data_IF_522769977219
#
_entry.id   IF_522769977219
#
_cell.length_a   1.000
_cell.length_b   1.000
_cell.length_c   1.000
_cell.angle_alpha   90.00
_cell.angle_beta   90.00
_cell.angle_gamma   90.00
#
_symmetry.space_group_name_H-M   'P 1'
#
loop_
_entity.id
_entity.type
_entity.pdbx_description
1 polymer ?
#
# COMPACT_ATOMS: atom_id res chain seq x y z
N UNK A 1 21.38 24.91 13.33
CA UNK A 1 21.89 24.00 12.53
C UNK A 1 20.16 23.03 12.61
N UNK A 2 19.11 23.17 13.48
CA UNK A 2 17.90 22.15 13.23
C UNK A 2 17.13 22.44 11.65
N UNK A 3 16.66 23.95 11.78
CA UNK A 3 16.21 24.42 10.41
C UNK A 3 17.00 23.56 9.17
N UNK A 4 17.54 23.64 9.23
CA UNK A 4 18.45 23.24 7.74
C UNK A 4 18.16 21.64 7.33
N UNK A 5 18.10 20.57 8.22
CA UNK A 5 17.78 19.26 8.42
C UNK A 5 16.30 19.44 8.34
N UNK A 6 15.32 19.91 8.72
CA UNK A 6 14.01 20.01 8.23
C UNK A 6 13.70 20.33 6.83
N UNK A 7 14.36 21.40 6.34
CA UNK A 7 14.63 21.46 5.07
C UNK A 7 14.54 20.81 3.73
N UNK A 8 15.97 19.85 4.50
CA UNK A 8 16.39 19.09 3.46
C UNK A 8 15.52 17.70 3.42
N UNK A 9 14.56 17.51 4.90
CA UNK A 9 13.78 16.08 4.94
C UNK A 9 12.25 16.16 4.32
N UNK A 10 11.70 17.80 4.25
CA UNK A 10 10.53 18.14 3.79
C UNK A 10 11.27 17.82 1.85
N UNK A 11 12.11 18.74 1.42
CA UNK A 11 12.62 18.49 0.10
C UNK A 11 12.75 17.00 -0.28
N UNK A 12 13.28 15.86 0.68
CA UNK A 12 13.64 14.29 0.29
C UNK A 12 12.35 13.77 0.15
N UNK A 13 11.31 13.98 0.86
CA UNK A 13 9.54 13.81 1.06
C UNK A 13 8.99 14.05 0.26
N UNK A 14 9.45 15.42 -0.14
CA UNK A 14 8.41 16.09 -1.46
C UNK A 14 9.10 15.45 -2.67
N UNK A 15 10.17 14.88 -3.08
CA UNK A 15 10.87 14.25 -4.49
C UNK A 15 10.51 13.16 -4.33
N UNK A 16 10.35 12.13 -3.17
CA UNK A 16 10.15 10.89 -3.45
C UNK A 16 8.24 10.44 -3.67
N UNK A 17 7.51 11.90 -2.82
CA UNK A 17 5.89 11.43 -3.21
C UNK A 17 5.93 12.16 -4.88
N UNK A 18 6.86 13.01 -5.58
CA UNK A 18 6.61 13.66 -6.78
C UNK A 18 7.01 12.20 -7.53
N UNK A 19 7.78 11.86 -7.59
CA UNK A 19 8.42 10.94 -8.01
C UNK A 19 7.64 9.54 -7.74
N UNK A 20 6.56 8.92 -6.86
CA UNK A 20 5.92 8.06 -6.78
C UNK A 20 4.54 8.73 -7.80
N UNK A 21 4.20 9.80 -7.19
CA UNK A 21 2.81 9.80 -8.57
C UNK A 21 3.20 9.93 -9.98
N UNK A 22 4.49 10.45 -10.16
CA UNK A 22 4.85 10.23 -11.80
C UNK A 22 4.94 9.44 -12.23
N UNK A 23 5.30 8.09 -11.20
CA UNK A 23 5.16 6.80 -11.64
C UNK A 23 4.06 6.33 -11.57
N UNK A 24 2.91 6.48 -11.22
CA UNK A 24 1.29 6.46 -11.45
C UNK A 24 0.67 6.58 -12.40
N UNK A 25 1.19 7.67 -12.57
CA UNK A 25 0.70 8.29 -13.99
C UNK A 25 1.75 7.63 -15.02
N UNK A 26 2.62 7.33 -15.06
CA UNK A 26 3.59 6.38 -15.84
C UNK A 26 2.73 5.03 -16.04
N UNK A 27 2.34 4.41 -15.27
CA UNK A 27 1.81 3.02 -15.40
C UNK A 27 0.47 3.74 -15.85
N UNK A 28 -0.44 4.18 -15.33
CA UNK A 28 -1.79 4.62 -15.72
C UNK A 28 -1.80 4.90 -17.41
N UNK A 29 -0.98 5.74 -17.67
CA UNK A 29 -1.03 6.40 -19.10
C UNK A 29 -0.61 5.85 -20.34
N UNK A 30 0.79 5.28 -20.29
CA UNK A 30 1.82 5.01 -20.99
C UNK A 30 2.48 3.13 -20.51
N UNK A 31 2.10 2.69 -19.77
CA UNK A 31 2.34 1.46 -19.53
C UNK A 31 1.52 0.29 -20.25
N UNK A 32 2.46 -0.56 -21.12
CA UNK A 32 1.70 -1.29 -21.88
C UNK A 32 0.29 -2.43 -21.20
N UNK A 33 -0.58 -2.23 -21.05
CA UNK A 33 -1.59 -3.07 -20.57
C UNK A 33 -1.37 -4.73 -19.99
N UNK A 34 -0.85 -5.24 -20.86
CA UNK A 34 -0.87 -6.32 -20.99
C UNK A 34 0.86 -7.05 -20.44
N UNK A 35 1.97 -6.06 -20.00
CA UNK A 35 2.73 -6.03 -18.98
C UNK A 35 2.37 -5.95 -18.00
N UNK A 36 1.44 -4.81 -17.61
CA UNK A 36 0.99 -4.56 -16.20
C UNK A 36 0.48 -5.93 -15.48
N UNK A 37 -0.93 -6.58 -16.36
CA UNK A 37 -1.19 -7.28 -16.17
C UNK A 37 -0.51 -8.58 -16.08
N UNK A 38 0.67 -8.86 -17.07
CA UNK A 38 1.59 -9.93 -16.58
C UNK A 38 2.41 -9.43 -15.08
N UNK A 39 2.89 -8.37 -14.80
CA UNK A 39 3.10 -8.19 -13.70
C UNK A 39 2.60 -8.34 -12.10
N UNK A 40 1.25 -8.23 -12.79
CA UNK A 40 0.19 -8.37 -11.73
C UNK A 40 0.01 -10.05 -11.15
N UNK A 41 -0.05 -11.10 -12.43
CA UNK A 41 -0.34 -12.39 -12.46
C UNK A 41 1.02 -12.63 -12.01
N UNK A 42 2.18 -12.17 -12.32
CA UNK A 42 3.28 -12.85 -11.55
C UNK A 42 2.82 -12.39 -9.50
N UNK A 43 2.85 -11.19 -9.55
CA UNK A 43 2.47 -11.01 -7.86
C UNK A 43 1.84 -11.75 -7.26
N UNK A 44 -0.16 -12.10 -7.62
CA UNK A 44 -0.60 -12.95 -7.50
C UNK A 44 -0.09 -14.37 -7.27
N UNK A 45 0.50 -15.20 -8.25
CA UNK A 45 1.37 -16.41 -8.69
C UNK A 45 2.49 -16.91 -7.63
N UNK A 46 2.84 -15.37 -6.67
CA UNK A 46 4.30 -15.87 -6.39
C UNK A 46 3.81 -15.70 -4.95
N UNK A 47 2.43 -14.94 -4.47
CA UNK A 47 1.73 -14.90 -3.27
C UNK A 47 1.24 -16.45 -2.53
N UNK A 48 0.99 -16.89 -4.03
CA UNK A 48 0.31 -18.34 -3.67
C UNK A 48 1.97 -19.24 -3.07
N UNK A 49 2.62 -18.47 -3.28
CA UNK A 49 3.79 -19.99 -2.50
C UNK A 49 3.76 -19.58 -1.22
N UNK A 50 3.58 -18.40 -0.85
CA UNK A 50 4.12 -18.01 0.87
C UNK A 50 2.44 -18.26 1.96
N UNK A 51 1.45 -18.70 1.20
CA UNK A 51 0.52 -18.89 1.95
C UNK A 51 0.16 -20.30 1.89
N UNK A 52 -0.99 -20.60 2.85
CA UNK A 52 -1.70 -22.18 2.80
C UNK A 52 -2.59 -22.21 1.87
N UNK A 53 -2.94 -22.98 1.10
CA UNK A 53 -3.87 -23.59 0.05
C UNK A 53 -5.53 -22.84 0.62
N UNK A 54 -5.81 -23.07 1.76
CA UNK A 54 -6.40 -22.60 2.22
C UNK A 54 -7.11 -21.07 2.46
N UNK A 55 -6.36 -20.75 2.95
CA UNK A 55 -6.36 -19.41 2.75
C UNK A 55 -6.05 -18.33 1.70
N UNK A 56 -5.18 -18.73 0.96
CA UNK A 56 -4.88 -18.38 -0.19
C UNK A 56 -6.14 -18.44 -0.95
N UNK A 57 -7.06 -19.29 -1.21
CA UNK A 57 -8.58 -19.55 -1.88
C UNK A 57 -9.36 -18.01 -1.53
N UNK A 58 -9.16 -18.60 0.10
CA UNK A 58 -10.14 -17.14 0.81
C UNK A 58 -9.58 -15.36 0.60
N UNK A 59 -8.53 -15.48 0.22
CA UNK A 59 -8.29 -13.94 -0.71
C UNK A 59 -8.20 -13.71 -1.45
N UNK A 60 -8.37 -15.07 -2.76
CA UNK A 60 -8.94 -14.35 -3.98
C UNK A 60 -10.19 -14.67 -3.91
N UNK A 61 -11.06 -15.51 -2.96
CA UNK A 61 -12.41 -15.41 -3.24
C UNK A 61 -13.29 -14.22 -2.80
N UNK A 62 -12.19 -13.19 -1.67
CA UNK A 62 -12.87 -12.28 -1.33
C UNK A 62 -12.40 -10.86 -2.37
N UNK A 63 -11.32 -10.72 -3.12
CA UNK A 63 -10.55 -10.09 -3.85
C UNK A 63 -11.67 -9.92 -5.17
N UNK A 64 -11.88 -11.49 -5.76
CA UNK A 64 -12.72 -11.14 -6.42
C UNK A 64 -14.54 -10.98 -6.13
N UNK A 65 -14.82 -11.01 -4.84
CA UNK A 65 -16.19 -10.44 -4.63
C UNK A 65 -16.05 -9.33 -4.32
N UNK A 66 -15.60 -8.49 -3.42
CA UNK A 66 -14.79 -6.92 -3.39
C UNK A 66 -15.32 -6.42 -5.02
N UNK A 67 -14.12 -6.88 -6.16
CA UNK A 67 -14.03 -6.45 -7.31
C UNK A 67 -15.25 -6.42 -7.94
N UNK A 68 -15.83 -7.72 -8.20
CA UNK A 68 -17.28 -7.97 -8.53
C UNK A 68 -18.78 -6.70 -7.92
N UNK A 69 -18.73 -6.65 -6.55
CA UNK A 69 -19.22 -5.84 -6.14
C UNK A 69 -19.31 -4.62 -6.76
N UNK A 70 -17.66 -3.73 -6.44
CA UNK A 70 -17.66 -2.57 -7.16
C UNK A 70 -17.88 -2.67 -8.34
N UNK A 71 -17.82 -3.37 -9.30
CA UNK A 71 -17.96 -3.25 -10.86
C UNK A 71 -19.80 -3.53 -11.21
N UNK A 72 -19.97 -4.12 -10.30
CA UNK A 72 -21.93 -4.78 -10.75
C UNK A 72 -22.97 -3.57 -10.29
N UNK A 73 -22.42 -3.23 -8.88
CA UNK A 73 -23.26 -2.65 -7.77
C UNK A 73 -23.16 -1.00 -7.96
N UNK A 74 -21.76 -1.05 -7.87
CA UNK A 74 -21.55 0.58 -7.97
C UNK A 74 -20.97 1.00 -9.53
N UNK A 75 -21.46 0.01 -10.07
CA UNK A 75 -21.31 0.58 -11.75
C UNK A 75 -19.58 0.83 -12.20
N UNK A 76 -18.41 0.89 -11.62
CA UNK A 76 -17.13 1.27 -11.51
C UNK A 76 -16.89 1.46 -13.22
N UNK A 77 -16.83 0.54 -13.60
CA UNK A 77 -16.28 0.21 -14.94
C UNK A 77 -17.01 1.39 -16.03
N UNK A 78 -18.42 1.64 -15.98
CA UNK A 78 -19.19 2.22 -16.64
C UNK A 78 -18.74 4.07 -16.54
N UNK A 79 -19.30 4.16 -14.99
CA UNK A 79 -18.18 5.13 -14.58
C UNK A 79 -16.97 5.46 -14.91
N UNK A 80 -15.94 5.14 -15.07
CA UNK A 80 -14.82 5.53 -15.27
C UNK A 80 -14.31 5.16 -17.11
N UNK A 81 -15.44 4.42 -17.59
CA UNK A 81 -15.54 4.70 -19.04
C UNK A 81 -16.42 6.36 -19.70
N UNK A 82 -17.06 6.35 -18.74
CA UNK A 82 -17.74 7.94 -19.25
C UNK A 82 -17.04 9.35 -19.15
N UNK A 83 -16.30 8.73 -18.02
CA UNK A 83 -15.09 10.01 -17.54
C UNK A 83 -13.73 9.97 -18.28
N UNK A 84 -13.78 8.90 -18.63
CA UNK A 84 -12.40 8.53 -19.05
C UNK A 84 -12.19 8.39 -20.86
N UNK A 85 -13.16 7.61 -21.47
CA UNK A 85 -13.83 7.72 -23.07
C UNK A 85 -14.12 8.62 -23.69
N UNK A 86 -13.88 9.88 -24.32
CA UNK A 86 -14.36 10.56 -25.05
C UNK A 86 -15.50 10.34 -26.13
N UNK A 87 -16.58 10.72 -26.21
CA UNK A 87 -17.72 10.39 -27.19
C UNK A 87 -17.23 10.96 -28.51
N UNK A 88 -16.94 10.30 -29.79
CA UNK A 88 -16.10 9.92 -30.93
C UNK A 88 -17.06 10.79 -31.91
N UNK A 89 -18.01 11.58 -31.35
CA UNK A 89 -18.80 12.01 -32.47
C UNK A 89 -18.41 13.77 -33.51
N UNK A 90 -17.00 14.05 -33.06
CA UNK A 90 -16.44 15.41 -33.53
C UNK A 90 -15.30 14.96 -34.51
N UNK A 91 -14.81 14.82 -35.65
CA UNK A 91 -13.45 14.49 -36.23
C UNK A 91 -13.28 15.83 -36.45
N UNK A 92 -11.94 16.30 -35.38
CA UNK A 92 -11.36 17.95 -35.18
C UNK A 92 -9.73 17.35 -35.74
N UNK A 93 -10.49 18.03 -37.21
CA UNK A 93 -9.00 17.99 -38.28
C UNK A 93 -8.00 19.15 -37.79
N UNK A 94 -6.80 18.65 -37.79
CA UNK A 94 -5.54 19.41 -37.62
C UNK A 94 -4.41 19.74 -36.48
N UNK A 95 -5.91 19.27 -35.55
CA UNK A 95 -4.97 19.12 -34.15
C UNK A 95 -4.95 17.44 -33.75
N UNK A 96 -4.66 16.27 -34.86
CA UNK A 96 -4.71 15.26 -34.80
C UNK A 96 -3.69 14.54 -33.74
N UNK A 97 -2.69 14.76 -34.10
CA UNK A 97 -1.85 13.91 -33.59
C UNK A 97 -2.09 14.11 -31.82
N UNK A 98 -2.07 15.13 -31.61
CA UNK A 98 -1.79 15.16 -30.21
C UNK A 98 -3.59 14.65 -29.27
N UNK A 99 -4.23 15.00 -30.34
CA UNK A 99 -5.70 14.68 -29.75
C UNK A 99 -5.44 13.00 -29.68
N UNK A 100 -4.88 12.47 -30.67
CA UNK A 100 -5.00 10.96 -31.03
C UNK A 100 -4.26 10.25 -29.82
N UNK A 101 -3.00 11.04 -29.69
CA UNK A 101 -1.99 10.54 -28.73
C UNK A 101 -2.63 10.83 -27.05
N UNK A 102 -3.76 11.90 -26.98
CA UNK A 102 -4.36 11.93 -25.37
C UNK A 102 -5.64 10.78 -25.87
N UNK A 103 -6.23 10.72 -27.01
CA UNK A 103 -7.07 9.47 -26.08
C UNK A 103 -6.73 7.92 -26.39
N UNK A 104 -5.29 7.73 -26.70
CA UNK A 104 -4.69 6.66 -26.77
C UNK A 104 -3.93 6.69 -25.34
N UNK A 105 -3.82 7.43 -24.51
CA UNK A 105 -3.62 7.46 -23.90
C UNK A 105 -4.98 7.57 -22.97
N UNK A 106 -6.01 7.95 -23.01
CA UNK A 106 -6.94 7.84 -22.06
C UNK A 106 -8.00 6.21 -22.16
N UNK A 107 -7.91 5.68 -23.29
CA UNK A 107 -7.87 4.23 -23.68
C UNK A 107 -6.60 3.84 -22.66
N UNK A 108 -5.39 3.68 -22.95
CA UNK A 108 -4.66 3.10 -21.94
C UNK A 108 -4.87 3.19 -20.45
N UNK A 109 -5.66 4.01 -19.66
CA UNK A 109 -6.02 4.54 -18.26
C UNK A 109 -7.30 3.86 -17.89
N UNK A 110 -7.91 3.58 -19.19
CA UNK A 110 -9.72 3.21 -18.69
C UNK A 110 -9.17 1.89 -18.62
N UNK A 111 -8.25 1.00 -19.12
CA UNK A 111 -8.11 0.11 -19.52
C UNK A 111 -7.33 -0.59 -18.02
N UNK A 112 -5.92 -0.19 -17.54
CA UNK A 112 -5.11 -0.15 -16.58
C UNK A 112 -4.98 0.70 -15.45
N UNK A 113 -6.26 1.09 -15.11
CA UNK A 113 -6.89 1.75 -13.76
C UNK A 113 -7.67 0.70 -12.94
N UNK A 114 -9.03 0.13 -13.73
CA UNK A 114 -9.22 -1.52 -13.40
C UNK A 114 -8.01 -2.27 -12.73
N UNK A 115 -6.90 -2.74 -13.19
CA UNK A 115 -5.85 -3.71 -13.03
C UNK A 115 -5.54 -3.20 -11.77
N UNK A 116 -5.04 -1.70 -11.37
CA UNK A 116 -4.43 -1.50 -10.44
C UNK A 116 -5.09 -0.79 -9.44
N UNK A 117 -6.78 -1.31 -9.43
CA UNK A 117 -7.60 -1.51 -8.67
C UNK A 117 -7.71 -2.62 -7.97
N UNK A 118 -8.41 -3.88 -8.27
CA UNK A 118 -7.75 -4.74 -8.58
C UNK A 118 -6.21 -5.58 -7.87
N UNK A 119 -5.66 -4.74 -8.20
CA UNK A 119 -4.19 -5.27 -7.79
C UNK A 119 -4.18 -4.72 -5.97
N UNK A 120 -5.07 -3.01 -5.85
CA UNK A 120 -4.88 -2.55 -4.80
C UNK A 120 -5.62 -3.70 -3.75
N UNK A 121 -6.69 -4.01 -3.88
CA UNK A 121 -8.38 -4.85 -3.37
C UNK A 121 -7.19 -6.32 -3.05
N UNK A 122 -6.71 -7.14 -4.02
CA UNK A 122 -5.63 -8.21 -3.92
C UNK A 122 -4.81 -7.67 -2.60
N UNK A 123 -3.46 -7.25 -2.93
CA UNK A 123 -2.59 -6.66 -1.76
C UNK A 123 -3.74 -6.16 -0.39
N UNK A 124 -4.30 -5.61 -0.17
CA UNK A 124 -5.62 -5.07 1.21
C UNK A 124 -6.01 -6.30 1.53
N UNK A 125 -6.44 -7.67 1.14
CA UNK A 125 -6.63 -9.16 2.06
C UNK A 125 -5.64 -10.02 1.61
N UNK A 126 -4.82 -9.66 1.09
CA UNK A 126 -3.75 -10.35 1.14
C UNK A 126 -3.36 -9.64 2.76
N UNK A 127 -3.06 -8.50 3.38
CA UNK A 127 -2.50 -8.14 4.62
C UNK A 127 -3.23 -8.55 5.23
N UNK A 128 -4.83 -8.50 4.80
CA UNK A 128 -5.78 -9.13 6.31
C UNK A 128 -5.41 -10.70 6.42
N UNK A 129 -4.96 -11.44 5.34
CA UNK A 129 -5.01 -12.78 5.39
C UNK A 129 -3.63 -13.10 6.42
N UNK A 130 -3.05 -12.33 6.47
CA UNK A 130 -1.75 -12.02 7.18
C UNK A 130 -1.64 -11.35 8.57
N UNK A 131 -2.63 -10.53 9.08
CA UNK A 131 -2.99 -9.92 10.06
C UNK A 131 -3.62 -11.01 11.38
N UNK A 132 -4.86 -12.17 10.36
CA UNK A 132 -5.25 -13.08 11.11
C UNK A 132 -4.32 -13.93 11.55
N UNK A 133 -3.39 -14.59 10.67
CA UNK A 133 -1.75 -15.48 11.55
C UNK A 133 -1.26 -14.59 12.54
N UNK A 134 -1.11 -13.15 12.29
CA UNK A 134 -0.08 -13.00 13.14
C UNK A 134 -1.05 -12.06 14.05
N UNK A 135 -2.33 -12.35 14.74
CA UNK A 135 -2.63 -11.50 15.44
C UNK A 135 -2.83 -12.10 17.11
N UNK A 136 -2.29 -14.14 17.25
CA UNK A 136 -1.81 -14.23 18.56
C UNK A 136 -0.21 -13.36 18.76
N UNK A 137 0.36 -13.19 17.81
CA UNK A 137 1.90 -12.47 18.17
C UNK A 137 1.22 -11.26 18.87
N UNK A 138 0.57 -10.41 17.83
CA UNK A 138 0.36 -8.93 17.95
C UNK A 138 0.06 -8.73 19.51
N UNK A 139 -1.06 -9.71 19.50
CA UNK A 139 -1.55 -9.55 21.18
C UNK A 139 -0.77 -9.62 22.01
N UNK A 140 0.69 -11.30 22.10
CA UNK A 140 1.02 -11.49 22.68
C UNK A 140 2.14 -10.11 23.21
N UNK A 141 2.73 -9.42 22.08
CA UNK A 141 3.37 -8.29 22.26
C UNK A 141 3.08 -6.99 22.41
N UNK A 142 2.08 -6.45 22.61
CA UNK A 142 0.69 -6.01 23.10
C UNK A 142 0.66 -6.17 24.39
N UNK A 143 0.61 -7.42 24.94
CA UNK A 143 0.10 -7.92 26.40
C UNK A 143 2.03 -7.84 27.57
N UNK A 144 3.60 -8.15 26.45
CA UNK A 144 3.93 -7.92 27.08
C UNK A 144 4.55 -6.44 27.37
N UNK A 145 4.22 -5.91 26.00
CA UNK A 145 4.91 -4.20 26.16
C UNK A 145 3.76 -3.23 27.41
N UNK A 146 2.58 -3.63 27.73
CA UNK A 146 1.94 -3.26 28.96
C UNK A 146 2.08 -3.74 29.87
N UNK A 147 2.81 -5.10 30.30
CA UNK A 147 3.56 -5.50 31.54
C UNK A 147 4.87 -4.75 31.67
N UNK A 148 5.70 -4.52 30.69
CA UNK A 148 6.80 -3.85 30.53
C UNK A 148 6.06 -2.89 31.38
N UNK A 149 5.50 -2.31 30.55
CA UNK A 149 5.03 -0.54 31.16
C UNK A 149 4.66 -0.86 32.54
N UNK A 150 3.63 -1.98 32.87
CA UNK A 150 3.72 -1.61 34.59
C UNK A 150 4.77 -1.99 35.46
N UNK A 151 5.75 -2.90 35.48
CA UNK A 151 7.10 -3.13 35.79
C UNK A 151 7.79 -1.68 35.54
N UNK A 152 7.73 -0.98 34.59
CA UNK A 152 8.58 0.00 34.89
C UNK A 152 8.12 1.52 35.54
N UNK A 153 6.82 1.48 36.06
CA UNK A 153 5.96 2.52 36.97
C UNK A 153 6.53 2.44 38.37
N UNK A 154 7.06 1.23 38.71
CA UNK A 154 7.38 1.06 40.45
C UNK A 154 8.94 1.18 40.49
N UNK A 155 9.83 0.90 39.48
CA UNK A 155 11.28 1.08 39.13
C UNK A 155 11.50 2.43 39.32
N UNK A 156 12.12 3.22 39.93
CA UNK A 156 13.21 4.94 39.97
C UNK A 156 13.71 4.46 38.92
N UNK A 157 13.71 5.72 38.07
CA UNK A 157 14.53 5.98 36.83
C UNK A 157 13.93 7.41 35.71
N UNK A 158 14.71 7.86 35.28
CA UNK A 158 13.76 9.07 33.79
C UNK A 158 13.16 8.26 32.94
N UNK A 159 12.38 9.05 32.83
CA UNK A 159 11.12 8.39 31.32
C UNK A 159 11.68 8.37 30.09
N UNK A 160 12.23 7.62 29.64
CA UNK A 160 13.18 7.79 28.67
C UNK A 160 11.86 7.96 27.06
N UNK A 161 11.50 9.38 27.29
CA UNK A 161 10.85 9.87 26.20
C UNK A 161 11.20 9.85 24.73
N UNK A 162 12.53 10.33 24.83
CA UNK A 162 13.23 9.82 23.15
C UNK A 162 12.89 8.31 22.55
N UNK A 163 12.92 7.44 23.40
CA UNK A 163 12.88 5.59 22.66
C UNK A 163 10.89 5.92 22.29
N UNK A 164 10.38 6.39 22.82
CA UNK A 164 9.08 5.96 22.52
C UNK A 164 8.84 6.93 21.04
N UNK A 165 10.03 8.23 21.23
CA UNK A 165 9.79 8.91 19.64
C UNK A 165 10.33 8.20 18.72
N UNK A 166 11.45 7.47 19.04
CA UNK A 166 11.74 6.58 17.48
C UNK A 166 10.77 6.01 17.06
N UNK A 167 10.00 4.88 17.91
CA UNK A 167 9.36 3.65 17.69
C UNK A 167 8.28 4.34 17.21
N UNK A 168 7.62 5.68 17.89
CA UNK A 168 6.85 6.54 16.77
C UNK A 168 6.68 6.50 15.83
N UNK A 169 7.72 7.17 15.50
CA UNK A 169 8.36 6.94 13.60
C UNK A 169 8.25 5.88 13.02
N UNK A 170 9.08 4.87 14.03
CA UNK A 170 8.93 4.03 12.91
C UNK A 170 7.71 2.99 12.74
N UNK A 171 6.53 3.18 13.36
CA UNK A 171 5.06 3.26 13.47
C UNK A 171 4.69 3.75 12.22
N UNK A 172 4.94 5.00 12.22
CA UNK A 172 4.86 5.83 11.16
C UNK A 172 5.53 5.35 9.83
N UNK A 173 6.52 5.38 9.19
CA UNK A 173 6.80 4.74 8.49
C UNK A 173 6.72 3.58 7.96
N UNK A 174 6.24 2.25 9.00
CA UNK A 174 5.79 1.17 8.61
C UNK A 174 4.20 1.86 7.46
N UNK A 175 3.60 2.36 9.06
CA UNK A 175 2.34 3.04 8.04
C UNK A 175 2.13 3.54 6.67
N UNK A 176 3.53 4.29 6.42
CA UNK A 176 3.07 4.87 5.08
C UNK A 176 4.12 4.09 4.14
N UNK A 177 4.69 3.15 4.28
CA UNK A 177 5.00 2.00 3.74
C UNK A 177 3.81 1.01 3.31
N UNK A 178 2.67 0.57 3.83
CA UNK A 178 1.93 -0.07 3.96
C UNK A 178 0.98 0.80 2.67
N UNK A 179 0.89 2.13 2.94
CA UNK A 179 0.08 2.63 1.95
C UNK A 179 0.99 3.05 0.64
N UNK A 180 2.17 3.07 0.45
CA UNK A 180 2.70 2.93 -0.66
C UNK A 180 2.41 1.57 -1.02
N UNK A 181 2.60 0.79 -0.53
CA UNK A 181 2.28 -0.95 -1.01
C UNK A 181 1.10 -1.21 -1.53
N UNK A 182 0.11 -0.72 -0.70
CA UNK A 182 -1.37 -0.44 -1.58
C UNK A 182 -1.56 -0.04 -2.94
N UNK A 183 -1.09 1.23 -2.44
CA UNK A 183 -1.43 2.34 -3.73
C UNK A 183 -0.37 2.19 -4.69
N UNK A 184 0.96 2.02 -5.00
CA UNK A 184 1.84 1.87 -6.06
C UNK A 184 1.98 0.62 -6.85
N UNK A 185 1.47 0.89 -8.07
CA UNK A 185 1.67 0.05 -9.14
C UNK A 185 2.91 -0.83 -9.13
N UNK A 186 3.22 -2.62 -9.23
CA UNK A 186 4.01 -3.50 -9.24
C UNK A 186 5.17 -2.34 -10.01
N UNK A 187 6.83 -2.72 -9.43
CA UNK A 187 7.89 -2.21 -10.34
C UNK A 187 8.31 -3.37 -10.32
N UNK A 188 8.85 -3.77 -11.34
CA UNK A 188 9.31 -5.30 -12.37
C UNK A 188 10.13 -5.45 -11.07
N UNK A 189 11.42 -4.58 -10.82
CA UNK A 189 12.71 -4.80 -9.82
C UNK A 189 11.80 -5.40 -8.71
N UNK A 190 10.80 -5.04 -7.98
CA UNK A 190 10.20 -5.67 -6.40
C UNK A 190 9.61 -7.03 -6.95
N UNK A 191 9.44 -7.41 -7.85
CA UNK A 191 8.67 -8.78 -8.06
C UNK A 191 9.20 -10.09 -7.38
N UNK A 192 8.39 -10.76 -7.14
CA UNK A 192 8.54 -11.70 -5.96
C UNK A 192 8.90 -11.22 -4.38
N UNK A 193 9.99 -10.17 -4.05
CA UNK A 193 9.96 -9.32 -2.66
C UNK A 193 8.81 -8.53 -2.29
N UNK A 194 8.17 -7.72 -2.82
CA UNK A 194 6.72 -7.33 -2.26
C UNK A 194 5.41 -8.13 -1.55
N UNK A 195 5.73 -9.18 -1.97
CA UNK A 195 4.77 -10.43 -1.43
C UNK A 195 5.24 -10.99 0.07
N UNK A 196 6.53 -10.91 0.14
CA UNK A 196 7.11 -10.71 1.93
C UNK A 196 6.99 -9.25 2.77
N UNK A 197 6.40 -8.28 1.99
CA UNK A 197 5.78 -6.94 2.58
C UNK A 197 5.03 -7.24 3.72
N UNK A 198 3.71 -7.88 3.55
CA UNK A 198 2.93 -8.22 4.68
C UNK A 198 3.79 -8.99 6.01
N UNK A 199 4.09 -10.12 5.53
CA UNK A 199 4.70 -10.31 7.24
C UNK A 199 5.28 -9.78 8.12
N UNK A 200 6.53 -9.40 6.98
CA UNK A 200 7.27 -8.26 7.73
C UNK A 200 7.33 -7.21 8.22
N UNK A 201 6.40 -6.21 7.78
CA UNK A 201 5.32 -5.24 8.09
C UNK A 201 4.72 -5.37 9.41
N UNK A 202 3.55 -6.73 9.55
CA UNK A 202 3.56 -7.34 10.67
C UNK A 202 4.28 -7.45 11.84
N UNK A 203 5.00 -7.83 11.28
CA UNK A 203 6.22 -8.77 12.55
C UNK A 203 6.62 -7.23 13.01
N UNK A 204 7.17 -6.83 12.45
CA UNK A 204 8.02 -5.15 12.27
C UNK A 204 7.11 -4.65 13.35
N UNK A 205 5.91 -4.32 13.22
CA UNK A 205 4.45 -3.62 13.64
C UNK A 205 4.46 -4.13 15.77
N UNK A 206 4.25 -5.40 15.41
CA UNK A 206 4.19 -5.98 16.89
C UNK A 206 5.82 -5.36 17.88
N UNK A 207 6.56 -5.95 17.47
CA UNK A 207 8.01 -4.59 17.57
C UNK A 207 7.78 -3.04 18.34
N UNK A 208 7.27 -3.13 17.16
CA UNK A 208 6.90 -1.25 17.08
C UNK A 208 5.67 -1.28 18.54
N UNK A 209 4.55 -1.78 18.41
CA UNK A 209 3.35 -1.46 19.13
C UNK A 209 3.99 -2.11 20.92
N UNK A 210 4.94 -3.16 20.95
CA UNK A 210 5.71 -3.04 22.25
C UNK A 210 6.16 -2.47 22.48
N UNK A 211 7.26 -1.57 21.99
CA UNK A 211 8.10 -0.62 22.61
C UNK A 211 7.08 0.57 22.75
N UNK A 212 6.07 1.06 22.16
CA UNK A 212 5.49 2.07 22.48
C UNK A 212 4.63 2.02 23.89
N UNK A 213 4.09 1.09 24.03
CA UNK A 213 3.53 0.39 24.84
C UNK A 213 4.50 0.48 26.33
N UNK A 214 5.16 -0.33 26.12
CA UNK A 214 6.42 -0.12 27.44
C UNK A 214 7.29 0.99 27.80
N UNK A 215 6.70 1.90 26.62
CA UNK A 215 7.58 3.63 27.19
C UNK A 215 6.39 4.50 26.94
N UNK A 216 5.42 3.98 26.86
CA UNK A 216 4.24 4.86 27.25
C UNK A 216 4.71 5.52 28.45
N UNK A 217 4.22 7.07 28.54
CA UNK A 217 4.33 7.50 29.60
C UNK A 217 4.67 6.73 30.90
N UNK A 218 5.23 7.16 32.22
CA UNK A 218 4.64 7.54 33.36
C UNK A 218 4.13 8.85 33.53
N UNK A 219 2.86 8.73 33.87
CA UNK A 219 1.84 9.52 34.47
C UNK A 219 2.34 9.49 35.31
N UNK A 220 2.73 10.81 36.08
CA UNK A 220 3.52 11.19 36.88
C UNK A 220 2.52 10.56 38.33
#
# INVERSE_FOLDING_TARGET
MAADNSARAIFIRGLLLLGMMLYLIYSLGFQNTDELKQQITQEVNASRSLISNDRWLSVIANSEATLSTLINDYKLIDYLNTILIPDTSTPARGMNYVAEKMTSVNYTVAKNLPLLIYQSIFRWNLILGWLILFSPYLIAMLADGMYQWKLKRYVFGNVTVQFYRIWFRAFWIIGALTFIYLSMPNMSLFNNIAQLFPPVALLILGIALNRLWSNFQKLM
#
